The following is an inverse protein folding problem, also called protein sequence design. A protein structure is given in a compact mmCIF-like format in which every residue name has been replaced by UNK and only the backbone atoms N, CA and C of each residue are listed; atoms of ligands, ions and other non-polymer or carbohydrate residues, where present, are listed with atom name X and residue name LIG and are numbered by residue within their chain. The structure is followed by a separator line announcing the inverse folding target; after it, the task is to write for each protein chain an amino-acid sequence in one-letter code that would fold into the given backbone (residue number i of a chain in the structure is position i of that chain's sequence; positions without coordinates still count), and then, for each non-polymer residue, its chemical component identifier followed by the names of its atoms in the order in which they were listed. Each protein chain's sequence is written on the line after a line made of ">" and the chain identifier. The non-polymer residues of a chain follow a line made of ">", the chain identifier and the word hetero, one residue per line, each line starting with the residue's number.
data_IF_381030842364
#
_entry.id   IF_381030842364
#
_cell.length_a   1.000
_cell.length_b   1.000
_cell.length_c   1.000
_cell.angle_alpha   90.00
_cell.angle_beta   90.00
_cell.angle_gamma   90.00
#
_symmetry.space_group_name_H-M   'P 1'
#
loop_
_entity.id
_entity.type
_entity.pdbx_description
1 polymer ?
#
# COMPACT_ATOMS: atom_id res chain seq x y z
N UNK A 1 -4.71 11.07 -7.04
CA UNK A 1 -3.98 10.59 -7.89
C UNK A 1 -2.58 10.56 -8.86
N UNK A 2 -4.03 11.68 -10.10
CA UNK A 2 -3.65 12.46 -11.24
C UNK A 2 -1.74 13.22 -10.74
N UNK A 3 -2.07 14.04 -9.90
CA UNK A 3 -0.78 14.81 -9.35
C UNK A 3 0.17 14.17 -8.58
N UNK A 4 0.09 13.17 -8.50
CA UNK A 4 1.06 12.07 -7.55
C UNK A 4 1.69 11.23 -8.87
N UNK A 5 0.81 10.71 -10.06
CA UNK A 5 1.65 10.21 -10.93
C UNK A 5 2.23 11.16 -12.05
N UNK A 6 1.74 12.09 -12.21
CA UNK A 6 2.47 13.46 -12.71
C UNK A 6 3.58 14.40 -12.00
N UNK A 7 3.76 14.14 -11.06
CA UNK A 7 5.11 14.47 -10.05
C UNK A 7 4.53 15.81 -9.86
N UNK A 8 3.35 16.55 -10.18
CA UNK A 8 3.40 18.16 -10.10
C UNK A 8 3.26 18.17 -8.06
N UNK A 9 3.01 16.97 -7.30
CA UNK A 9 2.91 16.69 -5.96
C UNK A 9 4.05 15.78 -5.43
N UNK A 10 5.25 16.47 -5.51
CA UNK A 10 6.78 15.83 -4.62
C UNK A 10 6.51 15.15 -2.82
N UNK A 11 5.76 15.62 -2.23
CA UNK A 11 5.86 15.36 -0.64
C UNK A 11 4.45 14.19 -0.50
N UNK A 12 5.31 12.92 -0.88
CA UNK A 12 4.75 11.50 -0.77
C UNK A 12 5.89 10.80 -0.04
N UNK A 13 5.21 9.93 0.61
CA UNK A 13 6.11 8.59 1.62
C UNK A 13 5.15 7.40 1.02
N UNK A 14 6.08 6.18 1.17
CA UNK A 14 5.38 4.97 0.99
C UNK A 14 5.64 4.36 2.29
N UNK A 15 4.61 3.52 2.49
CA UNK A 15 4.07 3.24 4.01
C UNK A 15 5.03 1.57 3.42
N UNK A 16 6.00 1.50 4.32
CA UNK A 16 6.24 0.19 3.93
C UNK A 16 5.98 -0.83 4.96
N UNK A 17 5.76 -1.98 4.89
CA UNK A 17 5.86 -3.42 5.47
C UNK A 17 7.21 -3.85 5.66
N UNK A 18 7.88 -3.82 7.07
CA UNK A 18 9.22 -4.22 6.97
C UNK A 18 9.45 -5.49 7.62
N UNK A 19 9.74 -6.61 7.33
CA UNK A 19 10.20 -7.89 7.63
C UNK A 19 11.68 -8.18 8.12
N UNK A 20 11.94 -8.69 8.86
CA UNK A 20 13.28 -9.11 9.35
C UNK A 20 13.44 -10.92 8.23
N UNK A 21 12.95 -11.59 8.30
CA UNK A 21 12.46 -12.75 7.66
C UNK A 21 11.09 -12.96 6.48
N UNK A 22 11.07 -14.12 5.94
CA UNK A 22 10.00 -14.22 5.16
C UNK A 22 8.68 -14.36 6.37
N UNK A 23 7.69 -13.85 6.08
CA UNK A 23 6.42 -14.05 7.03
C UNK A 23 5.67 -15.36 7.18
N UNK A 24 5.52 -15.59 8.53
CA UNK A 24 4.72 -17.20 8.22
C UNK A 24 3.30 -16.77 8.97
N UNK A 25 2.61 -17.74 9.16
CA UNK A 25 1.62 -17.68 9.83
C UNK A 25 0.47 -16.59 9.98
N UNK A 26 0.43 -15.95 11.46
CA UNK A 26 -0.30 -14.58 11.25
C UNK A 26 0.06 -13.51 10.68
N UNK A 27 1.09 -13.28 10.68
CA UNK A 27 1.93 -12.15 9.96
C UNK A 27 1.72 -12.15 8.54
N UNK A 28 1.96 -13.14 8.15
CA UNK A 28 1.33 -13.68 6.55
C UNK A 28 0.15 -13.11 6.37
N UNK A 29 -0.61 -13.63 7.17
CA UNK A 29 -1.88 -13.64 6.77
C UNK A 29 -2.74 -11.80 6.90
N UNK A 30 -1.80 -11.29 7.74
CA UNK A 30 -2.06 -9.92 8.09
C UNK A 30 -1.27 -9.06 6.85
N UNK A 31 -0.09 -9.35 6.49
CA UNK A 31 0.27 -8.77 4.98
C UNK A 31 -0.45 -9.00 3.95
N UNK A 32 -0.87 -10.52 3.54
CA UNK A 32 -2.06 -10.66 2.55
C UNK A 32 -3.18 -9.75 2.48
N UNK A 33 -3.71 -9.99 3.59
CA UNK A 33 -5.26 -9.04 4.18
C UNK A 33 -4.92 -7.73 3.66
N UNK A 34 -3.54 -6.48 4.18
CA UNK A 34 -3.29 -5.74 3.68
C UNK A 34 -2.96 -5.28 2.49
N UNK A 35 -2.67 -6.25 1.48
CA UNK A 35 -1.97 -6.06 0.27
C UNK A 35 -3.26 -6.37 -0.76
N UNK A 36 -4.21 -7.13 0.07
CA UNK A 36 -5.66 -7.84 -0.77
C UNK A 36 -6.45 -6.20 -1.37
N UNK A 37 -7.28 -6.77 -1.80
CA UNK A 37 -8.45 -5.51 -2.25
C UNK A 37 -9.35 -4.66 -1.49
N UNK A 38 -9.77 -5.63 -0.43
CA UNK A 38 -10.73 -5.06 0.71
C UNK A 38 -9.43 -4.28 1.47
N UNK A 39 -8.49 -4.55 1.99
CA UNK A 39 -7.57 -4.15 2.53
C UNK A 39 -6.95 -2.91 1.89
N UNK A 40 -6.82 -3.08 0.47
CA UNK A 40 -6.60 -1.71 -0.12
C UNK A 40 -7.81 -0.39 -0.25
N UNK A 41 -9.45 -0.92 -0.21
CA UNK A 41 -10.19 -0.30 -0.28
C UNK A 41 -10.34 -0.06 0.98
N UNK A 42 -10.06 -0.64 2.39
CA UNK A 42 -10.44 0.53 3.46
C UNK A 42 -8.85 1.61 3.46
N UNK A 43 -8.08 1.56 3.24
CA UNK A 43 -6.97 2.48 3.22
C UNK A 43 -7.52 3.68 2.10
N UNK A 44 -8.23 3.28 0.79
CA UNK A 44 -8.72 4.71 0.33
C UNK A 44 -9.40 5.49 1.02
N UNK A 45 -10.30 4.55 1.48
CA UNK A 45 -11.80 5.57 2.13
C UNK A 45 -11.09 6.72 3.63
N UNK A 46 -9.82 5.72 3.93
CA UNK A 46 -9.16 6.70 5.08
C UNK A 46 -7.77 8.24 4.14
N UNK A 47 -8.14 7.90 3.22
CA UNK A 47 -7.45 9.05 2.39
C UNK A 47 -5.90 8.55 1.50
N UNK A 48 -5.74 7.58 2.11
CA UNK A 48 -4.37 7.04 1.71
C UNK A 48 -4.53 6.50 0.12
N UNK A 49 -3.41 6.45 -0.82
CA UNK A 49 -3.72 5.80 -1.96
C UNK A 49 -2.99 4.48 -2.25
N UNK A 50 -3.85 3.53 -2.64
CA UNK A 50 -3.34 2.39 -3.14
C UNK A 50 -2.14 1.26 -3.94
N UNK A 51 -1.54 1.23 -3.45
CA UNK A 51 -0.63 0.61 -4.00
C UNK A 51 -0.46 -0.18 -5.47
N UNK A 52 -2.16 -0.58 -5.40
CA UNK A 52 -2.07 -1.43 -6.66
C UNK A 52 -2.68 -0.23 -7.56
N UNK A 53 -2.95 0.82 -7.51
CA UNK A 53 -3.04 1.69 -8.73
C UNK A 53 -2.08 2.73 -8.67
N UNK A 54 -0.80 2.91 -8.00
CA UNK A 54 -0.12 3.39 -8.66
C UNK A 54 0.91 2.57 -9.66
N UNK A 55 0.66 1.39 -9.70
CA UNK A 55 1.44 0.25 -11.02
C UNK A 55 2.95 -0.01 -10.95
N UNK A 56 3.79 0.41 -9.77
CA UNK A 56 5.04 0.15 -9.51
C UNK A 56 5.39 -0.67 -8.89
N UNK A 57 4.68 -1.63 -8.61
CA UNK A 57 5.04 -3.18 -7.71
C UNK A 57 3.70 -4.28 -8.12
#
# INVERSE_FOLDING_TARGET
>A
LANLLSSQYGFTRPFLLLLLEEPSGKVKKFIEFALSKKGQDILKSDGLISVTEIGKY
#
